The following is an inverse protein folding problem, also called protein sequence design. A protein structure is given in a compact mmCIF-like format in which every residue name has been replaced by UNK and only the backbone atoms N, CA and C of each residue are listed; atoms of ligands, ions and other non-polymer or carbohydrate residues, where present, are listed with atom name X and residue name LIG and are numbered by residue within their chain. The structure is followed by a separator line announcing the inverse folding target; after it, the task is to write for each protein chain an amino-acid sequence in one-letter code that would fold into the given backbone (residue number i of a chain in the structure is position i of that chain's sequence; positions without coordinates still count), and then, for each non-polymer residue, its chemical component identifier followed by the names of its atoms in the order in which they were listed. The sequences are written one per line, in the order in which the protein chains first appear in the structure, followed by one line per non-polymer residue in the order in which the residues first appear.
data_IF_888125357618
#
_entry.id   IF_888125357618
#
_cell.length_a   1.000
_cell.length_b   1.000
_cell.length_c   1.000
_cell.angle_alpha   90.00
_cell.angle_beta   90.00
_cell.angle_gamma   90.00
#
_symmetry.space_group_name_H-M   'P 1'
#
loop_
_entity.id
_entity.type
_entity.pdbx_description
1 polymer ?
#
# COMPACT_ATOMS: atom_id res chain seq x y z
N UNK A 1 20.76 33.64 27.40
CA UNK A 1 20.54 32.04 27.26
C UNK A 1 19.33 31.75 27.13
N UNK A 2 19.60 31.01 25.76
CA UNK A 2 18.55 30.73 24.74
C UNK A 2 17.64 29.44 25.29
N UNK A 3 16.51 29.56 26.05
CA UNK A 3 16.05 28.42 26.39
C UNK A 3 15.39 27.77 25.42
N UNK A 4 15.94 26.84 24.95
CA UNK A 4 15.84 25.77 23.85
C UNK A 4 14.87 24.65 24.87
N UNK A 5 13.71 24.77 24.55
CA UNK A 5 12.64 23.74 25.12
C UNK A 5 11.62 23.89 24.32
N UNK A 6 11.35 23.06 23.18
CA UNK A 6 10.05 22.36 22.19
C UNK A 6 10.39 20.63 22.12
N UNK A 7 11.25 20.36 22.64
CA UNK A 7 10.93 18.53 22.90
C UNK A 7 9.81 18.39 23.52
N UNK A 8 8.16 19.22 22.95
CA UNK A 8 7.15 18.48 23.39
C UNK A 8 7.22 16.73 22.57
N UNK A 9 7.44 15.89 23.21
CA UNK A 9 7.35 14.31 22.86
C UNK A 9 5.99 14.25 22.18
N UNK A 10 5.98 13.90 21.15
CA UNK A 10 5.16 13.57 20.67
C UNK A 10 4.60 12.08 20.58
N UNK A 11 4.90 11.59 22.01
CA UNK A 11 4.80 10.31 22.40
C UNK A 11 3.53 9.75 22.49
N UNK A 12 2.39 10.43 22.31
CA UNK A 12 0.91 9.76 21.79
C UNK A 12 0.67 9.32 20.29
N UNK A 13 1.59 9.41 19.35
CA UNK A 13 1.48 9.35 18.45
C UNK A 13 1.83 8.45 17.84
N UNK A 14 2.48 7.28 18.69
CA UNK A 14 3.05 6.11 18.32
C UNK A 14 1.95 5.37 17.66
N UNK A 15 2.00 4.59 16.29
CA UNK A 15 1.83 3.77 15.91
C UNK A 15 0.49 2.83 17.04
N UNK A 16 -0.65 2.97 16.85
CA UNK A 16 -1.67 2.12 17.49
C UNK A 16 -1.78 0.75 16.38
N UNK A 17 -0.44 0.03 16.27
CA UNK A 17 -0.62 -0.95 15.85
C UNK A 17 -1.75 -2.24 15.92
N UNK A 18 -2.06 -1.98 17.07
CA UNK A 18 -2.94 -3.12 17.81
C UNK A 18 -4.29 -2.76 17.24
N UNK A 19 -4.55 -1.55 16.48
CA UNK A 19 -6.05 -1.54 16.67
C UNK A 19 -6.25 -1.61 15.07
N UNK A 20 -5.37 -1.74 14.10
CA UNK A 20 -5.38 -1.17 12.40
C UNK A 20 -5.02 -2.32 11.65
N UNK A 21 -5.55 -2.69 10.82
CA UNK A 21 -4.65 -3.52 9.74
C UNK A 21 -5.17 -3.41 8.58
N UNK A 22 -4.62 -3.38 7.84
CA UNK A 22 -4.52 -3.09 6.39
C UNK A 22 -4.07 -4.21 5.50
N UNK A 23 -4.64 -4.27 4.29
CA UNK A 23 -4.95 -4.98 3.09
C UNK A 23 -5.02 -4.52 1.95
N UNK A 24 -3.35 -4.80 1.09
CA UNK A 24 -2.96 -4.12 0.56
C UNK A 24 -3.31 -4.86 -1.08
N UNK A 25 -3.89 -4.61 -1.90
CA UNK A 25 -4.03 -5.51 -3.03
C UNK A 25 -3.58 -4.73 -4.28
N UNK A 26 -2.83 -5.45 -5.60
CA UNK A 26 -1.71 -5.17 -6.33
C UNK A 26 -2.18 -5.74 -7.38
N UNK A 27 -2.40 -5.35 -8.63
CA UNK A 27 -2.96 -5.64 -9.84
C UNK A 27 -3.29 -6.71 -9.63
N UNK A 28 -4.97 -7.03 -8.84
CA UNK A 28 -5.94 -7.83 -8.67
C UNK A 28 -5.09 -9.34 -7.83
N UNK A 29 -4.36 -9.05 -8.04
CA UNK A 29 -3.68 -10.42 -7.67
C UNK A 29 -2.28 -10.46 -6.22
N UNK A 30 -2.03 -9.45 -5.77
CA UNK A 30 -1.10 -9.74 -4.55
C UNK A 30 -1.88 -9.18 -3.59
N UNK A 31 -2.52 -9.62 -2.86
CA UNK A 31 -2.73 -9.39 -1.10
C UNK A 31 -1.97 -9.40 0.29
N UNK A 32 -1.83 -8.04 0.72
CA UNK A 32 -0.91 -7.85 1.78
C UNK A 32 -1.51 -7.61 3.22
N UNK A 33 -1.64 -9.28 3.97
CA UNK A 33 -1.88 -8.68 5.29
C UNK A 33 -0.68 -8.11 6.39
N UNK A 34 -0.92 -6.65 6.39
CA UNK A 34 0.27 -5.78 7.35
C UNK A 34 0.75 -6.73 8.62
N UNK A 35 -0.53 -7.39 9.27
CA UNK A 35 -0.36 -7.90 10.86
C UNK A 35 0.21 -8.81 10.89
N UNK A 36 0.66 -9.86 9.73
CA UNK A 36 1.22 -10.95 9.60
C UNK A 36 2.63 -10.77 8.69
N UNK A 37 2.38 -9.84 8.54
CA UNK A 37 3.42 -9.57 7.16
C UNK A 37 3.83 -10.69 6.18
N UNK A 38 2.65 -11.36 5.38
CA UNK A 38 2.59 -12.07 4.51
C UNK A 38 1.84 -11.59 3.35
N UNK A 39 2.33 -12.09 2.15
CA UNK A 39 1.63 -11.31 0.91
C UNK A 39 1.26 -12.74 0.23
N UNK A 40 0.07 -12.76 -0.09
CA UNK A 40 -0.15 -14.18 -1.22
C UNK A 40 -0.78 -13.93 -2.29
N UNK A 41 0.06 -13.98 -3.32
CA UNK A 41 -0.16 -13.76 -4.78
C UNK A 41 -1.20 -15.24 -5.34
N UNK A 42 -1.72 -14.43 -6.25
CA UNK A 42 -2.90 -15.49 -6.84
C UNK A 42 -2.46 -15.09 -8.62
N UNK A 43 -2.06 -16.35 -9.24
CA UNK A 43 -1.59 -15.96 -10.62
C UNK A 43 -2.58 -16.51 -11.76
N UNK A 44 -3.43 -17.47 -11.57
CA UNK A 44 -4.81 -18.44 -12.29
C UNK A 44 -5.39 -18.50 -11.69
N UNK A 45 -6.93 -18.27 -12.45
CA UNK A 45 -8.04 -18.67 -11.75
C UNK A 45 -7.83 -20.53 -11.57
N UNK A 46 -7.33 -20.93 -12.01
CA UNK A 46 -7.45 -22.72 -12.24
C UNK A 46 -5.95 -23.18 -11.92
N UNK A 47 -5.16 -22.14 -11.55
CA UNK A 47 -3.29 -22.85 -10.50
C UNK A 47 -2.97 -22.09 -10.18
N UNK A 48 -3.43 -22.12 -9.10
CA UNK A 48 -3.14 -21.26 -7.71
C UNK A 48 -1.55 -21.18 -7.50
N UNK A 49 -0.41 -20.44 -8.52
CA UNK A 49 0.26 -20.12 -7.60
C UNK A 49 0.12 -18.94 -6.26
N UNK A 50 0.64 -19.32 -4.74
CA UNK A 50 0.52 -18.82 -3.81
C UNK A 50 1.92 -18.88 -3.38
N UNK A 51 2.54 -17.75 -3.23
CA UNK A 51 3.53 -17.35 -2.00
C UNK A 51 3.60 -16.74 -1.24
N UNK A 52 4.48 -16.44 0.07
CA UNK A 52 4.04 -15.59 0.81
C UNK A 52 5.67 -14.51 0.70
N UNK A 53 5.26 -13.59 0.58
CA UNK A 53 6.04 -12.03 0.99
C UNK A 53 6.57 -12.06 2.38
N UNK A 54 7.64 -11.82 2.82
CA UNK A 54 7.75 -11.79 4.16
C UNK A 54 8.69 -10.62 4.60
N UNK A 55 7.70 -9.58 4.84
CA UNK A 55 8.25 -8.53 5.77
C UNK A 55 9.54 -8.30 6.92
N UNK A 56 10.53 -8.32 7.22
CA UNK A 56 11.36 -7.78 8.18
C UNK A 56 10.66 -6.99 8.79
N UNK A 57 11.31 -7.22 10.48
CA UNK A 57 10.92 -6.34 11.34
C UNK A 57 11.09 -4.85 11.05
N UNK A 58 12.31 -4.53 10.34
CA UNK A 58 12.58 -3.09 9.85
C UNK A 58 11.92 -2.26 8.90
N UNK A 59 11.20 -3.41 8.02
CA UNK A 59 10.19 -3.22 6.80
C UNK A 59 8.83 -2.82 7.31
N UNK A 60 8.63 -3.91 8.47
CA UNK A 60 7.12 -3.71 9.06
C UNK A 60 7.25 -1.86 9.77
N UNK A 61 8.39 -1.63 10.48
CA UNK A 61 8.09 -0.49 11.16
C UNK A 61 8.50 0.50 10.50
N UNK A 62 8.93 0.63 8.39
CA UNK A 62 9.21 1.67 7.85
C UNK A 62 7.75 1.79 7.31
N UNK A 63 7.24 0.84 7.38
CA UNK A 63 5.31 0.83 6.75
C UNK A 63 4.72 1.76 7.82
N UNK A 64 4.87 1.29 8.86
CA UNK A 64 4.44 1.86 10.01
C UNK A 64 4.56 3.49 10.27
N UNK A 65 5.76 3.77 10.12
CA UNK A 65 6.17 5.48 10.18
C UNK A 65 5.12 5.90 8.89
N UNK A 66 5.24 5.31 7.58
CA UNK A 66 4.84 5.88 6.49
C UNK A 66 3.38 5.97 6.89
N UNK A 67 2.27 5.10 7.59
CA UNK A 67 1.17 4.77 7.84
C UNK A 67 0.73 6.13 8.45
N UNK A 68 1.71 6.62 9.73
CA UNK A 68 1.50 7.37 10.36
C UNK A 68 1.51 8.65 10.16
N UNK A 69 3.07 9.10 9.37
CA UNK A 69 3.43 10.35 8.65
C UNK A 69 2.30 10.65 7.73
N UNK A 70 1.72 9.81 7.19
CA UNK A 70 0.57 10.47 5.98
C UNK A 70 -0.78 10.20 6.51
N UNK A 71 -1.01 9.89 7.72
CA UNK A 71 -2.35 10.11 8.68
C UNK A 71 -3.28 9.20 8.40
N UNK A 72 -2.05 8.04 7.26
CA UNK A 72 -3.65 6.95 6.72
C UNK A 72 -5.12 6.38 8.04
N UNK A 73 -4.77 6.89 9.28
CA UNK A 73 -5.93 6.67 10.26
C UNK A 73 -6.99 7.43 10.03
N UNK A 74 -6.45 8.59 9.48
CA UNK A 74 -7.60 9.59 9.22
C UNK A 74 -8.85 9.42 8.31
N UNK A 75 -8.35 8.64 7.35
CA UNK A 75 -8.85 8.70 6.17
C UNK A 75 -10.69 7.53 6.41
N UNK A 76 -11.60 7.79 5.90
CA UNK A 76 -12.70 7.20 6.04
C UNK A 76 -13.74 7.05 5.04
N UNK A 77 -14.54 5.96 4.73
CA UNK A 77 -15.21 5.82 2.98
C UNK A 77 -13.83 5.34 2.23
N UNK A 78 -14.63 5.92 1.16
CA UNK A 78 -14.38 5.44 -0.29
C UNK A 78 -13.32 6.22 -1.08
N UNK A 79 -12.51 6.50 -1.57
CA UNK A 79 -10.86 6.96 -2.00
C UNK A 79 -10.55 6.59 -3.45
N UNK A 80 -10.90 7.39 -4.71
CA UNK A 80 -10.36 6.99 -5.83
C UNK A 80 -9.26 8.06 -6.10
N UNK A 81 -7.83 7.65 -6.65
CA UNK A 81 -7.22 8.65 -7.81
C UNK A 81 -6.70 8.12 -8.85
N UNK A 82 -7.30 8.85 -9.93
CA UNK A 82 -6.61 8.06 -11.45
C UNK A 82 -5.55 9.33 -11.70
N UNK A 83 -4.72 9.07 -12.76
CA UNK A 83 -4.16 9.94 -12.95
C UNK A 83 -4.81 10.66 -14.54
N UNK A 84 -4.25 11.56 -15.71
CA UNK A 84 -5.12 11.88 -16.55
C UNK A 84 -5.46 10.92 -17.84
N UNK A 85 -4.48 10.34 -17.73
CA UNK A 85 -4.28 9.14 -18.77
C UNK A 85 -4.93 7.83 -18.74
N UNK A 86 -5.95 7.65 -19.24
CA UNK A 86 -6.53 6.07 -18.80
C UNK A 86 -5.43 4.89 -19.32
N UNK A 87 -5.00 4.31 -18.98
CA UNK A 87 -3.86 2.83 -19.24
C UNK A 87 -4.88 1.71 -19.08
N UNK A 88 -4.87 0.90 -20.13
CA UNK A 88 -5.93 -0.43 -19.59
C UNK A 88 -4.97 -1.46 -20.17
N UNK A 89 -5.00 -2.69 -19.07
CA UNK A 89 -6.09 -2.62 -18.22
C UNK A 89 -5.36 -1.91 -16.96
N UNK A 90 -6.25 -1.68 -16.21
CA UNK A 90 -5.86 -0.14 -15.13
C UNK A 90 -4.99 -0.92 -14.05
N UNK A 91 -3.55 -0.66 -13.90
CA UNK A 91 -2.90 -0.87 -12.68
C UNK A 91 -3.00 -0.17 -11.42
N UNK A 92 -3.59 -0.65 -10.69
CA UNK A 92 -3.89 0.21 -8.78
C UNK A 92 -3.66 -0.82 -7.94
N UNK A 93 -3.11 0.38 -6.98
CA UNK A 93 -2.98 -0.09 -5.77
C UNK A 93 -4.31 -0.41 -4.99
N UNK A 94 -5.22 -1.08 -4.66
CA UNK A 94 -6.47 -0.90 -3.50
C UNK A 94 -5.90 -1.55 -2.20
N UNK A 95 -6.14 -0.07 -1.05
CA UNK A 95 -5.37 -0.28 0.29
C UNK A 95 -7.11 -0.70 0.92
N UNK A 96 -6.96 -1.39 1.82
CA UNK A 96 -8.26 -1.18 2.73
C UNK A 96 -7.88 -1.23 3.96
N UNK A 97 -8.69 -0.57 4.88
CA UNK A 97 -7.78 -0.12 6.11
C UNK A 97 -9.09 -0.63 7.30
N UNK A 98 -8.71 -1.43 8.20
CA UNK A 98 -9.33 -2.05 9.29
C UNK A 98 -9.41 -1.30 10.28
N UNK A 99 -10.12 -1.00 11.79
CA UNK A 99 -9.89 -1.23 13.07
C UNK A 99 -10.48 -2.45 13.52
N UNK A 100 -9.61 -3.04 13.99
CA UNK A 100 -10.13 -4.50 14.45
C UNK A 100 -10.33 -5.13 13.42
N UNK A 101 -11.35 -5.73 13.25
CA UNK A 101 -12.50 -6.57 12.35
C UNK A 101 -13.56 -5.34 11.11
N UNK A 102 -13.43 -4.09 11.14
CA UNK A 102 -14.41 -2.96 10.82
C UNK A 102 -13.65 -2.25 9.95
N UNK A 103 -14.37 -2.36 8.62
CA UNK A 103 -13.52 -1.47 7.87
C UNK A 103 -13.59 0.10 8.14
N UNK A 104 -12.64 0.77 7.84
CA UNK A 104 -12.96 1.71 7.78
C UNK A 104 -12.86 2.73 6.82
N UNK A 105 -11.80 2.95 5.85
CA UNK A 105 -11.66 3.16 4.55
C UNK A 105 -11.00 2.07 3.43
N UNK A 106 -11.40 2.50 2.40
CA UNK A 106 -10.36 2.01 1.06
C UNK A 106 -10.00 2.83 0.07
N UNK A 107 -8.89 2.54 -0.25
CA UNK A 107 -8.31 3.73 -1.47
C UNK A 107 -8.00 2.88 -2.39
N UNK A 108 -7.86 3.55 -3.62
CA UNK A 108 -8.22 3.09 -5.26
C UNK A 108 -6.85 3.84 -5.62
N UNK A 109 -5.99 3.70 -5.41
CA UNK A 109 -4.63 4.44 -6.23
C UNK A 109 -4.35 3.66 -7.80
N UNK A 110 -4.53 4.35 -9.08
CA UNK A 110 -4.36 3.74 -9.81
C UNK A 110 -2.52 4.68 -10.69
N UNK A 111 -2.34 3.55 -10.96
CA UNK A 111 -0.52 3.71 -11.00
C UNK A 111 0.12 5.46 -11.89
N UNK A 112 -0.75 5.90 -12.28
CA UNK A 112 -0.73 7.43 -13.51
C UNK A 112 -1.33 8.36 -12.65
N UNK A 113 -1.45 7.68 -10.93
CA UNK A 113 -1.84 8.79 -10.29
C UNK A 113 -0.76 9.82 -9.77
N UNK A 114 -1.03 11.08 -9.99
CA UNK A 114 -0.20 11.98 -9.93
C UNK A 114 -0.56 12.90 -8.57
N UNK A 115 0.51 13.90 -7.91
CA UNK A 115 0.37 14.67 -7.15
C UNK A 115 0.03 16.11 -7.92
N UNK A 116 -0.65 16.81 -7.78
CA UNK A 116 -1.25 17.66 -8.28
C UNK A 116 0.28 18.88 -7.84
N UNK A 117 0.51 19.16 -9.03
CA UNK A 117 1.98 20.51 -9.32
C UNK A 117 1.55 21.62 -8.20
N UNK A 118 -0.11 22.39 -8.50
CA UNK A 118 -0.20 23.26 -7.94
C UNK A 118 -0.44 22.91 -6.37
N UNK A 119 -0.99 22.17 -5.89
CA UNK A 119 -1.10 22.11 -4.64
C UNK A 119 -1.27 20.54 -4.13
N UNK A 120 0.49 20.96 -3.65
CA UNK A 120 1.14 18.89 -3.04
C UNK A 120 0.67 18.77 -1.62
N UNK A 121 -0.12 19.14 -1.44
CA UNK A 121 -0.27 18.83 -0.09
C UNK A 121 -2.21 18.60 0.25
N UNK A 122 -2.41 17.77 1.43
CA UNK A 122 -3.59 17.27 1.57
C UNK A 122 -3.93 15.48 1.64
N UNK A 123 -4.98 15.17 1.50
CA UNK A 123 -5.46 14.07 1.38
C UNK A 123 -4.69 13.23 0.07
N UNK A 124 -4.80 13.68 -0.66
CA UNK A 124 -4.39 13.02 -2.45
C UNK A 124 -3.07 13.03 -2.01
N UNK A 125 -2.16 14.16 -1.76
CA UNK A 125 -0.78 13.71 -1.63
C UNK A 125 -0.44 13.04 -0.39
N UNK A 126 -0.99 12.88 0.64
CA UNK A 126 -0.53 11.64 1.66
C UNK A 126 -0.91 10.35 0.94
N UNK A 127 -1.90 10.43 0.62
CA UNK A 127 -2.36 8.97 0.00
C UNK A 127 -1.24 8.48 -1.11
N UNK A 128 -0.76 9.27 -2.23
CA UNK A 128 -0.09 9.24 -3.27
C UNK A 128 0.96 8.56 -2.99
N UNK A 129 1.84 9.47 -1.76
CA UNK A 129 3.12 9.32 -1.39
C UNK A 129 2.92 8.04 -0.43
N UNK A 130 1.81 7.36 0.19
CA UNK A 130 1.50 6.14 1.06
C UNK A 130 1.85 4.92 0.19
N UNK A 131 1.27 5.19 -1.20
CA UNK A 131 1.20 4.08 -2.06
C UNK A 131 2.28 3.59 -2.88
N UNK A 132 3.11 5.37 -2.78
CA UNK A 132 4.93 5.01 -3.25
C UNK A 132 5.52 4.63 -2.86
N UNK A 133 5.64 4.72 -1.79
CA UNK A 133 6.42 3.96 -0.89
C UNK A 133 6.40 2.60 -0.38
N UNK A 134 4.90 1.98 -0.04
CA UNK A 134 4.11 0.48 -0.15
C UNK A 134 4.67 0.18 -1.58
N UNK A 135 4.52 0.48 -2.35
CA UNK A 135 4.89 0.02 -3.88
C UNK A 135 6.56 -0.63 -3.98
N UNK A 136 7.14 0.75 -3.97
CA UNK A 136 9.00 0.58 -3.99
C UNK A 136 9.18 -0.68 -2.92
N UNK A 137 8.74 -0.44 -1.65
CA UNK A 137 9.23 -1.94 -1.00
C UNK A 137 8.66 -3.13 -1.30
N UNK A 138 7.41 -3.32 -2.36
CA UNK A 138 7.12 -4.42 -2.35
C UNK A 138 7.54 -5.18 -3.70
N UNK A 139 7.72 -3.90 -4.44
CA UNK A 139 9.00 -4.23 -5.91
C UNK A 139 10.08 -4.64 -5.55
N UNK A 140 10.37 -4.37 -4.54
CA UNK A 140 12.31 -4.59 -4.10
C UNK A 140 12.04 -6.58 -3.95
N UNK A 141 11.00 -7.01 -3.65
CA UNK A 141 10.81 -8.18 -2.87
C UNK A 141 10.77 -9.07 -4.09
N UNK A 142 11.66 -10.39 -3.87
CA UNK A 142 12.52 -11.04 -5.13
C UNK A 142 11.36 -12.06 -5.29
N UNK A 143 10.21 -12.53 -4.42
CA UNK A 143 9.20 -13.25 -4.54
C UNK A 143 8.01 -12.23 -5.26
N UNK A 144 8.07 -11.03 -5.14
CA UNK A 144 7.29 -10.51 -5.74
C UNK A 144 7.73 -10.04 -7.27
N UNK A 145 8.88 -10.59 -7.49
CA UNK A 145 9.59 -10.35 -8.98
C UNK A 145 9.44 -11.67 -9.72
N UNK A 146 9.10 -12.55 -8.80
CA UNK A 146 8.41 -13.86 -8.94
C UNK A 146 7.39 -13.94 -9.63
N UNK A 147 6.71 -13.33 -8.66
CA UNK A 147 5.15 -13.29 -9.06
C UNK A 147 4.71 -12.41 -10.11
N UNK A 148 5.01 -11.80 -10.35
CA UNK A 148 5.17 -10.76 -11.82
C UNK A 148 5.93 -11.92 -12.92
N UNK A 149 7.01 -12.85 -12.95
CA UNK A 149 7.05 -12.80 -13.46
C UNK A 149 6.14 -14.17 -13.83
N UNK A 150 5.80 -14.81 -13.32
CA UNK A 150 4.54 -15.55 -13.96
C UNK A 150 3.48 -15.29 -13.90
N UNK A 151 3.16 -14.03 -13.62
CA UNK A 151 1.62 -13.02 -14.12
C UNK A 151 2.27 -12.90 -15.49
N UNK A 152 3.13 -12.60 -15.93
CA UNK A 152 3.41 -12.16 -17.22
C UNK A 152 3.50 -13.09 -18.34
N UNK A 153 4.32 -14.31 -17.94
CA UNK A 153 4.03 -15.45 -18.80
C UNK A 153 3.01 -16.23 -18.83
N UNK A 154 2.08 -15.84 -17.72
CA UNK A 154 0.70 -16.55 -17.69
C UNK A 154 -0.09 -15.51 -19.20
N UNK A 155 -0.02 -14.57 -18.74
CA UNK A 155 -0.25 -13.64 -20.30
C UNK A 155 -0.08 -13.60 -21.54
N UNK A 156 0.88 -13.92 -21.84
CA UNK A 156 1.36 -14.58 -22.75
C UNK A 156 1.04 -16.19 -24.23
N UNK A 157 0.96 -16.72 -22.83
CA UNK A 157 -0.33 -17.83 -23.14
C UNK A 157 -0.92 -18.22 -23.33
N UNK A 158 -1.93 -16.91 -23.57
CA UNK A 158 -3.38 -16.75 -23.92
C UNK A 158 -3.65 -15.94 -25.32
N UNK A 159 -2.53 -15.39 -26.11
CA UNK A 159 -2.19 -14.72 -27.43
C UNK A 159 -1.70 -15.77 -28.35
N UNK A 160 -1.91 -17.29 -28.08
CA UNK A 160 -2.16 -18.11 -29.25
C UNK A 160 -2.91 -18.74 -28.96
#
# INVERSE_FOLDING_TARGET
MLCISLSACNHENKYQTGNYNMEINMYSQCKVNFNTGVISVLVKEDSTYRDTIEFSKEERSAIAEAFNKRKMFELKGHYAYAGDIVIMPPSTIDIKIFAGNKPKGEIRVFYDAEINKWFPFGTRYNVIKFTDELKKLIESKKEYKIAQQVSVKSSRGFLL
#
